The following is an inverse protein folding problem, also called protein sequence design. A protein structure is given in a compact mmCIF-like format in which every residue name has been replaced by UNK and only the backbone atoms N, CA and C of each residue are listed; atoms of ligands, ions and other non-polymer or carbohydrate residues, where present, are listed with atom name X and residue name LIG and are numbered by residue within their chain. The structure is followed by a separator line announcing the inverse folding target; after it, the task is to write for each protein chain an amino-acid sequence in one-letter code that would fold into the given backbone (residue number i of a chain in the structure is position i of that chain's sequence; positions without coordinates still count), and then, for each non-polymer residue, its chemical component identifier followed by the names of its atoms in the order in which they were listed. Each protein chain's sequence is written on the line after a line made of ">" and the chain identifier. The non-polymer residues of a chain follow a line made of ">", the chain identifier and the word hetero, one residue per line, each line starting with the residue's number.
data_IF_620382657225
#
_entry.id   IF_620382657225
#
_cell.length_a   1.000
_cell.length_b   1.000
_cell.length_c   1.000
_cell.angle_alpha   90.00
_cell.angle_beta   90.00
_cell.angle_gamma   90.00
#
_symmetry.space_group_name_H-M   'P 1'
#
loop_
_entity.id
_entity.type
_entity.pdbx_description
1 polymer ?
#
# COMPACT_ATOMS: atom_id res chain seq x y z
N UNK A 1 26.02 -31.31 3.43
CA UNK A 1 24.81 -30.70 2.62
C UNK A 1 24.88 -29.58 1.83
N UNK A 2 25.21 -29.45 0.66
CA UNK A 2 26.18 -28.54 -0.41
C UNK A 2 25.05 -28.07 -1.07
N UNK A 3 24.38 -26.62 -0.33
CA UNK A 3 23.24 -25.80 -1.08
C UNK A 3 23.61 -25.32 -2.75
N UNK A 4 23.93 -25.65 -3.60
CA UNK A 4 23.84 -24.87 -4.79
C UNK A 4 23.45 -23.67 -5.29
N UNK A 5 23.98 -22.49 -5.01
CA UNK A 5 23.06 -21.01 -5.24
C UNK A 5 23.50 -20.72 -6.25
N UNK A 6 22.68 -21.54 -7.07
CA UNK A 6 22.13 -21.02 -8.74
C UNK A 6 21.44 -19.78 -8.66
N UNK A 7 22.36 -18.66 -8.77
CA UNK A 7 21.63 -17.37 -8.96
C UNK A 7 21.14 -17.77 -10.49
N UNK A 8 20.40 -17.95 -10.79
CA UNK A 8 19.71 -17.95 -12.49
C UNK A 8 19.61 -16.73 -12.85
N UNK A 9 20.63 -16.10 -13.62
CA UNK A 9 20.15 -14.84 -14.35
C UNK A 9 18.89 -14.67 -15.26
N UNK A 10 17.83 -14.36 -13.97
CA UNK A 10 16.51 -14.31 -14.52
C UNK A 10 16.28 -13.27 -15.59
N UNK A 11 16.31 -13.67 -16.42
CA UNK A 11 15.78 -12.79 -17.96
C UNK A 11 14.75 -11.77 -17.42
N UNK A 12 14.74 -10.79 -16.85
CA UNK A 12 13.94 -10.22 -16.09
C UNK A 12 12.15 -10.18 -16.62
N UNK A 13 12.01 -10.17 -17.96
CA UNK A 13 10.54 -10.07 -18.89
C UNK A 13 9.65 -11.27 -17.88
N UNK A 14 8.90 -11.06 -17.05
CA UNK A 14 7.78 -11.63 -16.04
C UNK A 14 7.36 -12.26 -17.15
N UNK A 15 7.12 -13.66 -16.62
CA UNK A 15 6.37 -14.18 -17.82
C UNK A 15 5.10 -14.92 -17.32
N UNK A 16 3.91 -15.03 -18.15
CA UNK A 16 2.56 -15.40 -17.91
C UNK A 16 2.36 -16.61 -16.92
N UNK A 17 2.10 -16.50 -15.90
CA UNK A 17 1.34 -17.83 -14.98
C UNK A 17 0.42 -18.38 -15.37
N UNK A 18 0.71 -19.74 -15.54
CA UNK A 18 -0.72 -20.43 -16.23
C UNK A 18 -1.01 -21.22 -15.11
N UNK A 19 -2.15 -20.71 -14.42
CA UNK A 19 -2.60 -21.60 -13.24
C UNK A 19 -3.78 -22.87 -13.46
N UNK A 20 -4.54 -22.79 -14.86
CA UNK A 20 -4.80 -24.45 -15.21
C UNK A 20 -5.08 -23.91 -16.84
N UNK A 21 -5.25 -24.89 -17.59
CA UNK A 21 -5.85 -24.89 -18.91
C UNK A 21 -6.00 -23.73 -19.67
N UNK A 22 -6.98 -22.63 -19.01
CA UNK A 22 -8.06 -21.75 -19.60
C UNK A 22 -7.65 -20.46 -18.58
N UNK A 23 -6.49 -20.42 -17.61
CA UNK A 23 -6.29 -19.02 -16.94
C UNK A 23 -4.93 -18.73 -16.79
N UNK A 24 -4.76 -17.28 -17.86
CA UNK A 24 -3.10 -17.04 -17.51
C UNK A 24 -3.17 -15.59 -17.09
N UNK A 25 -2.33 -15.67 -15.91
CA UNK A 25 -2.04 -14.29 -15.11
C UNK A 25 -1.38 -13.71 -15.73
N UNK A 26 -1.28 -12.62 -16.08
CA UNK A 26 -0.24 -11.47 -16.89
C UNK A 26 0.31 -11.39 -15.62
N UNK A 27 2.04 -10.88 -16.13
CA UNK A 27 2.16 -10.51 -14.91
C UNK A 27 2.37 -8.65 -14.86
N UNK A 28 2.53 -8.10 -13.61
CA UNK A 28 2.07 -6.63 -13.12
C UNK A 28 3.66 -6.55 -12.59
N UNK A 29 3.75 -5.05 -12.78
CA UNK A 29 4.31 -4.01 -11.69
C UNK A 29 4.10 -4.29 -10.65
N UNK A 30 2.75 -4.13 -10.28
CA UNK A 30 2.33 -4.06 -8.50
C UNK A 30 1.00 -4.89 -8.60
N UNK A 31 1.11 -5.66 -7.33
CA UNK A 31 -0.10 -6.85 -7.35
C UNK A 31 -1.38 -6.52 -6.02
N UNK A 32 -2.50 -6.42 -6.07
CA UNK A 32 -3.08 -6.55 -5.12
C UNK A 32 -3.46 -7.71 -4.22
N UNK A 33 -3.11 -7.81 -3.41
CA UNK A 33 -3.41 -8.99 -2.92
C UNK A 33 -3.94 -8.57 -1.04
N UNK A 34 -4.91 -8.94 -0.25
CA UNK A 34 -5.62 -8.86 0.49
C UNK A 34 -5.48 -6.78 1.21
N UNK A 35 -5.40 -6.54 0.20
CA UNK A 35 -5.55 -4.68 0.24
C UNK A 35 -4.18 -3.95 0.30
N UNK A 36 -2.78 -5.29 0.41
CA UNK A 36 -1.48 -4.56 -0.31
C UNK A 36 -1.15 -4.84 -1.44
N UNK A 37 -0.24 -3.93 -1.33
CA UNK A 37 0.47 -3.87 -2.88
C UNK A 37 2.05 -4.15 -2.84
N UNK A 38 2.05 -5.05 -3.34
CA UNK A 38 3.26 -5.59 -3.69
C UNK A 38 3.82 -5.50 -4.92
N UNK A 39 5.33 -5.07 -4.86
CA UNK A 39 6.37 -5.30 -6.04
C UNK A 39 7.05 -6.43 -6.35
N UNK A 40 7.35 -6.96 -7.10
CA UNK A 40 8.27 -8.30 -7.77
C UNK A 40 9.37 -8.05 -6.41
N UNK A 41 9.50 -7.50 -5.89
CA UNK A 41 10.67 -7.31 -4.92
C UNK A 41 10.35 -7.03 -3.48
N UNK A 42 9.34 -7.26 -3.48
CA UNK A 42 8.61 -6.87 -2.13
C UNK A 42 9.41 -5.81 -1.27
N UNK A 43 9.28 -5.13 -2.22
CA UNK A 43 9.82 -3.51 -1.37
C UNK A 43 9.05 -2.81 -0.74
N UNK A 44 7.66 -2.92 -0.50
CA UNK A 44 6.35 -2.38 -0.29
C UNK A 44 6.42 -0.96 -0.88
N UNK A 45 6.67 -0.12 -1.85
CA UNK A 45 7.12 1.12 -1.96
C UNK A 45 5.59 1.59 -3.03
N UNK A 46 5.33 1.19 -3.57
CA UNK A 46 3.59 1.17 -3.79
C UNK A 46 2.53 1.30 -3.13
N UNK A 47 3.17 0.41 -1.66
CA UNK A 47 1.94 0.42 -0.75
C UNK A 47 1.90 1.39 -0.11
N UNK A 48 3.03 1.99 0.55
CA UNK A 48 3.50 2.91 1.22
C UNK A 48 3.24 4.28 0.59
N UNK A 49 3.43 4.67 -0.41
CA UNK A 49 3.24 5.37 -1.88
C UNK A 49 1.49 5.58 -1.83
N UNK A 50 0.62 4.63 -1.88
CA UNK A 50 -0.43 4.78 -2.25
C UNK A 50 -0.95 5.20 -1.05
N UNK A 51 -0.42 4.99 -0.02
CA UNK A 51 -1.38 5.27 1.44
C UNK A 51 -0.80 6.18 2.09
N UNK A 52 0.45 6.93 2.06
CA UNK A 52 0.41 8.30 1.82
C UNK A 52 -0.17 9.30 1.38
N UNK A 53 -0.59 8.72 -0.23
CA UNK A 53 -1.29 9.55 -1.17
C UNK A 53 -2.92 9.57 -0.54
N UNK A 54 -3.44 8.69 0.33
CA UNK A 54 -4.67 8.29 0.90
C UNK A 54 -4.71 9.43 2.04
N UNK A 55 -3.25 9.69 2.75
CA UNK A 55 -3.62 9.99 3.83
C UNK A 55 -3.31 11.55 4.56
N UNK A 56 -2.31 11.92 2.66
CA UNK A 56 -2.64 13.52 2.40
C UNK A 56 -4.19 13.68 1.66
N UNK A 57 -4.97 13.10 1.02
CA UNK A 57 -5.74 13.67 0.75
C UNK A 57 -6.92 13.50 1.64
N UNK A 58 -7.12 12.77 2.39
CA UNK A 58 -8.03 12.88 4.02
C UNK A 58 -7.30 14.10 4.70
N UNK A 59 -6.50 13.56 5.00
CA UNK A 59 -5.73 15.41 5.84
C UNK A 59 -6.13 16.87 5.27
N UNK A 60 -6.09 16.64 3.80
CA UNK A 60 -6.80 18.25 3.03
C UNK A 60 -8.18 18.22 3.40
N UNK A 61 -8.99 16.73 3.65
CA UNK A 61 -10.36 17.22 3.65
C UNK A 61 -10.96 17.20 5.00
N UNK A 62 -9.90 16.83 5.70
CA UNK A 62 -9.98 17.18 7.58
C UNK A 62 -9.60 18.56 8.02
N UNK A 63 -8.62 19.25 6.95
CA UNK A 63 -8.13 20.93 7.12
C UNK A 63 -9.48 22.08 6.22
N UNK A 64 -10.22 21.13 5.36
CA UNK A 64 -11.30 21.67 4.86
C UNK A 64 -12.37 21.98 5.84
N UNK A 65 -12.92 20.46 6.79
CA UNK A 65 -13.90 20.59 7.72
C UNK A 65 -13.39 21.44 8.44
N UNK A 66 -11.93 21.01 9.29
CA UNK A 66 -11.56 22.07 10.28
C UNK A 66 -11.63 24.15 10.42
N UNK A 67 -11.65 24.36 8.71
CA UNK A 67 -11.87 25.45 8.46
C UNK A 67 -13.69 26.32 8.36
N UNK A 68 -14.28 25.53 8.48
CA UNK A 68 -15.66 25.78 8.26
C UNK A 68 -16.02 26.78 9.50
N UNK A 69 -16.93 27.57 8.70
CA UNK A 69 -17.88 28.18 10.26
C UNK A 69 -18.06 27.44 11.56
N UNK A 70 -17.82 27.54 12.45
CA UNK A 70 -18.09 26.59 13.57
C UNK A 70 -17.25 25.31 13.27
N UNK A 71 -15.79 25.54 12.69
CA UNK A 71 -15.07 24.21 12.31
C UNK A 71 -15.21 23.64 13.95
N UNK A 72 -13.71 22.18 13.90
CA UNK A 72 -13.57 21.78 14.96
C UNK A 72 -11.96 22.56 15.61
N UNK A 73 -12.67 21.53 16.97
CA UNK A 73 -11.87 22.25 18.41
C UNK A 73 -10.36 21.44 17.66
N UNK A 74 -9.11 21.96 18.56
CA UNK A 74 -7.92 21.02 18.15
C UNK A 74 -7.82 19.78 19.11
N UNK A 75 -8.50 19.49 20.27
CA UNK A 75 -8.77 18.37 20.76
C UNK A 75 -9.50 17.00 19.60
N UNK A 76 -10.42 18.03 18.86
CA UNK A 76 -11.40 16.86 18.10
C UNK A 76 -10.30 16.58 16.83
N UNK A 77 -9.97 17.52 16.41
CA UNK A 77 -8.88 17.47 14.81
C UNK A 77 -7.92 16.11 15.24
N UNK A 78 -7.35 16.67 16.60
CA UNK A 78 -6.45 15.22 17.19
C UNK A 78 -6.97 13.65 17.39
N UNK A 79 -8.40 13.99 17.61
CA UNK A 79 -8.80 12.70 17.86
C UNK A 79 -9.59 12.12 16.47
N UNK A 80 -9.60 13.11 15.57
CA UNK A 80 -10.02 12.32 14.12
C UNK A 80 -8.42 11.84 13.32
N UNK A 81 -7.61 12.61 13.41
CA UNK A 81 -6.40 12.20 13.18
C UNK A 81 -5.87 10.36 13.59
N UNK A 82 -5.52 10.32 15.13
CA UNK A 82 -5.85 9.16 15.49
C UNK A 82 -6.94 8.32 15.54
N UNK A 83 -7.96 8.22 14.94
CA UNK A 83 -8.85 7.60 14.77
C UNK A 83 -8.92 7.23 13.04
N UNK A 84 -9.11 7.73 12.08
CA UNK A 84 -9.01 7.71 10.72
C UNK A 84 -7.84 8.07 10.07
N UNK A 85 -6.87 8.53 10.40
CA UNK A 85 -5.27 8.98 9.44
C UNK A 85 -4.33 7.73 10.19
N UNK A 86 -4.11 7.78 11.55
CA UNK A 86 -2.87 6.77 12.10
C UNK A 86 -3.12 5.39 11.66
N UNK A 87 -4.17 4.94 12.05
CA UNK A 87 -4.56 3.41 10.84
C UNK A 87 -4.51 3.01 9.74
N UNK A 88 -4.66 4.18 8.89
CA UNK A 88 -4.49 4.23 7.56
C UNK A 88 -3.08 4.27 6.90
N UNK A 89 -1.94 5.48 7.63
CA UNK A 89 -0.79 5.03 7.53
C UNK A 89 0.17 3.89 8.20
N UNK A 90 -0.93 3.31 9.12
CA UNK A 90 -0.30 2.19 9.90
C UNK A 90 -0.29 0.84 9.22
N UNK A 91 -1.41 0.79 8.32
CA UNK A 91 -1.91 -0.15 7.89
C UNK A 91 -0.78 -0.92 7.43
N UNK A 92 -0.19 -2.28 8.27
CA UNK A 92 0.83 -3.42 7.54
C UNK A 92 2.31 -2.87 7.77
N UNK A 93 1.74 -2.29 9.11
CA UNK A 93 3.37 -1.84 10.08
C UNK A 93 3.11 -2.83 11.32
N UNK A 94 3.73 -4.19 11.86
CA UNK A 94 3.93 -4.33 12.83
C UNK A 94 4.58 -3.27 13.76
N UNK A 95 3.51 -2.76 14.87
CA UNK A 95 4.24 -2.21 15.97
C UNK A 95 4.92 -2.95 17.11
#
# INVERSE_FOLDING_TARGET
>A
MHFISTRLSRSQSPLPLQLDSNTVIQPRNVWRYLGFRLDPKLTFRAHTAYFAERAVTTVNAMLMLGNSNRGLSPMQRRTLYISCILPLLTYGAQT
#
